data_IF_626510238450
#
_entry.id   IF_626510238450
#
_cell.length_a   1.000
_cell.length_b   1.000
_cell.length_c   1.000
_cell.angle_alpha   90.00
_cell.angle_beta   90.00
_cell.angle_gamma   90.00
#
_symmetry.space_group_name_H-M   'P 1'
#
loop_
_entity.id
_entity.type
_entity.pdbx_description
1 polymer ?
#
# COMPACT_ATOMS: atom_id res chain seq x y z
N UNK A 1 -18.72 65.62 4.58
CA UNK A 1 -19.24 64.54 4.31
C UNK A 1 -18.69 63.40 3.81
N UNK A 2 -17.36 63.58 2.98
CA UNK A 2 -16.69 62.74 2.57
C UNK A 2 -15.81 61.75 4.38
N UNK A 3 -15.23 62.25 5.17
CA UNK A 3 -15.39 62.52 6.27
C UNK A 3 -15.83 61.14 7.20
N UNK A 4 -17.11 61.65 7.00
CA UNK A 4 -18.38 60.56 8.07
C UNK A 4 -18.36 59.21 6.95
N UNK A 5 -18.68 59.66 6.08
CA UNK A 5 -18.47 58.00 5.53
C UNK A 5 -17.52 57.33 4.85
N UNK A 6 -16.68 57.71 5.00
CA UNK A 6 -15.02 56.73 5.40
C UNK A 6 -15.34 56.02 7.23
N UNK A 7 -15.66 57.05 7.49
CA UNK A 7 -15.79 56.92 9.40
C UNK A 7 -16.56 55.89 9.33
N UNK A 8 -18.23 55.75 8.36
CA UNK A 8 -18.90 54.32 8.67
C UNK A 8 -18.85 53.55 7.91
N UNK A 9 -18.17 53.78 6.68
CA UNK A 9 -17.52 52.46 5.79
C UNK A 9 -16.61 51.27 6.27
N UNK A 10 -15.61 52.55 7.40
CA UNK A 10 -14.66 51.65 8.45
C UNK A 10 -15.40 51.01 9.39
N UNK A 11 -16.37 51.51 9.74
CA UNK A 11 -17.16 51.02 10.97
C UNK A 11 -18.26 49.63 10.41
N UNK A 12 -18.52 49.69 9.54
CA UNK A 12 -19.38 48.51 8.91
C UNK A 12 -18.24 47.45 8.68
N UNK A 13 -17.43 47.89 7.72
CA UNK A 13 -15.93 46.71 7.61
C UNK A 13 -15.73 46.16 8.90
N UNK A 14 -15.75 46.85 9.97
CA UNK A 14 -14.80 46.50 11.38
C UNK A 14 -15.87 45.60 12.01
N UNK A 15 -17.34 45.83 11.94
CA UNK A 15 -18.53 45.14 12.49
C UNK A 15 -18.47 43.97 11.57
N UNK A 16 -18.57 43.93 10.57
CA UNK A 16 -18.72 42.35 9.48
C UNK A 16 -17.54 41.62 9.45
N UNK A 17 -16.56 41.78 10.01
CA UNK A 17 -15.11 41.41 10.33
C UNK A 17 -15.14 40.81 11.77
N UNK A 18 -15.61 41.17 12.89
CA UNK A 18 -15.80 41.00 13.81
C UNK A 18 -16.91 39.33 14.05
N UNK A 19 -18.03 39.92 13.22
CA UNK A 19 -18.86 38.80 12.92
C UNK A 19 -18.18 37.47 12.25
N UNK A 20 -17.38 38.07 11.47
CA UNK A 20 -16.69 36.75 10.42
C UNK A 20 -15.51 36.08 11.61
N UNK A 21 -14.87 36.90 12.15
CA UNK A 21 -13.65 36.21 13.07
C UNK A 21 -14.56 35.47 14.27
N UNK A 22 -15.53 36.00 14.75
CA UNK A 22 -16.60 35.05 15.79
C UNK A 22 -16.92 34.07 14.96
N UNK A 23 -17.22 33.64 14.05
CA UNK A 23 -17.80 32.38 13.15
C UNK A 23 -16.59 31.34 12.87
N UNK A 24 -15.49 32.31 12.46
CA UNK A 24 -14.33 31.25 12.27
C UNK A 24 -13.65 30.84 13.65
N UNK A 25 -13.37 31.80 14.89
CA UNK A 25 -13.36 31.22 16.22
C UNK A 25 -14.07 30.02 16.41
N UNK A 26 -15.36 30.25 16.36
CA UNK A 26 -16.49 28.72 17.11
C UNK A 26 -16.11 27.62 15.70
N UNK A 27 -15.97 27.82 14.99
CA UNK A 27 -15.83 26.45 14.27
C UNK A 27 -14.34 25.81 14.41
N UNK A 28 -13.58 26.73 14.72
CA UNK A 28 -11.81 26.20 14.67
C UNK A 28 -11.53 26.07 15.99
N UNK A 29 -11.77 27.09 17.14
CA UNK A 29 -11.40 26.44 18.77
C UNK A 29 -13.04 26.35 19.48
N UNK A 30 -14.00 25.94 19.54
CA UNK A 30 -15.65 26.29 19.76
C UNK A 30 -15.45 26.50 21.28
N UNK A 31 -14.42 25.88 22.20
CA UNK A 31 -14.53 25.36 23.74
C UNK A 31 -13.28 26.17 24.45
N UNK A 32 -12.54 27.44 22.99
CA UNK A 32 -11.53 28.04 23.82
C UNK A 32 -10.15 27.29 23.91
N UNK A 33 -9.84 25.99 23.96
CA UNK A 33 -8.70 24.70 24.10
C UNK A 33 -7.70 25.47 23.56
N UNK A 34 -7.74 25.45 22.55
CA UNK A 34 -6.79 25.76 21.83
C UNK A 34 -5.86 27.35 21.90
N UNK A 35 -6.33 28.36 23.26
CA UNK A 35 -6.16 29.54 23.55
C UNK A 35 -5.85 30.19 22.24
N UNK A 36 -5.99 30.16 21.37
CA UNK A 36 -6.31 31.10 20.16
C UNK A 36 -6.32 32.49 20.49
N UNK A 37 -5.55 33.85 20.27
CA UNK A 37 -5.20 34.69 19.89
C UNK A 37 -6.00 34.92 18.57
N UNK A 38 -7.57 35.84 18.47
CA UNK A 38 -7.48 36.08 17.16
C UNK A 38 -7.77 38.02 17.06
N UNK A 39 -7.32 38.50 16.46
CA UNK A 39 -6.82 39.95 17.13
C UNK A 39 -7.26 40.58 15.16
N UNK A 40 -8.15 41.36 14.85
CA UNK A 40 -8.49 41.82 13.75
C UNK A 40 -7.25 43.07 13.42
N UNK A 41 -6.78 43.33 11.97
CA UNK A 41 -5.74 43.90 11.75
C UNK A 41 -6.20 44.32 10.11
N UNK A 42 -6.53 46.09 10.77
CA UNK A 42 -6.63 47.22 9.47
C UNK A 42 -8.45 46.78 9.48
N UNK A 43 -8.68 47.24 8.09
CA UNK A 43 -9.90 47.20 7.43
C UNK A 43 -10.02 45.94 6.86
N UNK A 44 -9.67 44.77 6.42
CA UNK A 44 -9.31 43.82 5.48
C UNK A 44 -8.37 42.35 5.86
N UNK A 45 -8.07 42.41 7.04
CA UNK A 45 -6.71 41.33 7.60
C UNK A 45 -7.42 41.25 8.90
N UNK A 46 -7.04 40.10 9.34
CA UNK A 46 -7.36 38.85 11.21
C UNK A 46 -5.95 38.33 11.08
N UNK A 47 -5.52 38.35 12.48
CA UNK A 47 -4.08 37.59 12.94
C UNK A 47 -4.78 36.42 13.74
N UNK A 48 -3.92 35.38 14.00
CA UNK A 48 -4.13 34.28 14.83
C UNK A 48 -3.13 34.35 14.98
N UNK A 49 -2.84 34.23 16.42
CA UNK A 49 -1.82 33.99 17.23
C UNK A 49 -1.74 32.57 17.54
N UNK A 50 -1.26 31.53 17.66
CA UNK A 50 -0.79 30.06 18.55
C UNK A 50 0.21 30.12 19.47
N UNK A 51 -0.53 29.77 20.65
CA UNK A 51 0.58 29.54 21.36
C UNK A 51 1.57 28.61 20.87
N UNK A 52 2.68 29.12 21.18
CA UNK A 52 4.03 28.04 20.83
C UNK A 52 3.60 26.65 21.62
N UNK A 53 3.93 25.47 21.20
CA UNK A 53 3.52 24.32 22.21
C UNK A 53 4.98 24.54 22.98
N UNK A 54 4.97 23.77 23.89
CA UNK A 54 5.85 23.71 25.10
C UNK A 54 7.33 22.95 24.49
N UNK A 55 8.46 23.69 24.94
CA UNK A 55 9.88 22.58 24.45
C UNK A 55 9.22 21.16 24.61
N UNK A 56 8.82 20.62 25.70
CA UNK A 56 8.11 19.74 26.39
C UNK A 56 7.56 18.88 25.21
N UNK A 57 6.20 19.24 25.03
CA UNK A 57 5.32 18.78 24.08
C UNK A 57 6.03 18.28 22.54
N UNK A 58 7.09 19.16 22.00
CA UNK A 58 7.41 19.05 20.76
C UNK A 58 8.77 17.45 21.24
N UNK A 59 9.47 17.44 22.15
CA UNK A 59 9.96 16.47 23.05
C UNK A 59 8.99 14.81 22.91
N UNK A 60 8.20 14.83 23.51
CA UNK A 60 7.12 13.92 23.35
C UNK A 60 6.17 13.62 22.23
N UNK A 61 5.89 14.93 21.20
CA UNK A 61 5.76 14.18 20.14
C UNK A 61 6.93 13.27 19.40
N UNK A 62 8.08 14.21 19.35
CA UNK A 62 9.08 13.59 18.27
C UNK A 62 9.47 12.16 18.78
N UNK A 63 9.67 11.79 20.20
CA UNK A 63 9.97 10.62 20.83
C UNK A 63 8.97 9.70 20.05
N UNK A 64 7.32 9.72 20.35
CA UNK A 64 6.27 8.99 19.28
C UNK A 64 6.88 8.79 18.11
N UNK A 65 6.79 9.62 17.50
CA UNK A 65 7.04 9.99 16.00
C UNK A 65 8.36 8.69 15.50
N UNK A 66 9.83 8.85 16.70
CA UNK A 66 10.85 7.94 16.61
C UNK A 66 10.52 6.79 16.64
N UNK A 67 9.87 6.37 18.03
CA UNK A 67 9.94 5.27 18.35
C UNK A 67 8.27 4.60 16.87
N UNK A 68 7.83 5.20 16.29
CA UNK A 68 6.70 4.98 15.30
C UNK A 68 7.26 4.43 14.35
N UNK A 69 8.81 5.43 13.98
CA UNK A 69 9.55 4.81 12.75
C UNK A 69 10.07 4.29 13.07
N UNK A 70 10.51 3.82 13.91
CA UNK A 70 11.87 2.30 14.53
C UNK A 70 11.08 1.41 14.41
N UNK A 71 9.70 1.10 14.79
CA UNK A 71 8.58 0.01 15.05
C UNK A 71 8.47 -0.35 13.45
N UNK A 72 7.89 0.47 12.62
CA UNK A 72 7.86 0.78 11.09
C UNK A 72 8.35 0.14 9.92
N UNK A 73 9.85 0.86 10.49
CA UNK A 73 11.24 0.18 9.93
C UNK A 73 11.79 -1.13 9.76
N UNK A 74 11.11 -2.20 10.48
CA UNK A 74 10.84 -3.10 9.99
C UNK A 74 10.37 -4.13 9.10
N UNK A 75 9.09 -3.12 8.71
CA UNK A 75 8.48 -3.77 7.76
C UNK A 75 9.40 -4.23 6.82
N UNK A 76 9.04 -4.81 5.49
CA UNK A 76 10.22 -5.57 4.19
C UNK A 76 9.21 -5.16 2.73
N UNK A 77 9.43 -4.41 2.06
CA UNK A 77 8.77 -4.59 0.85
C UNK A 77 8.67 -5.71 -0.05
N UNK A 78 7.19 -6.55 0.07
CA UNK A 78 6.91 -7.70 -0.81
C UNK A 78 7.92 -7.73 -2.16
N UNK A 79 7.77 -6.31 -2.83
CA UNK A 79 8.40 -6.78 -4.14
C UNK A 79 9.79 -7.33 -3.97
N UNK A 80 10.52 -7.13 -2.90
CA UNK A 80 12.34 -7.46 -2.70
C UNK A 80 11.57 -8.97 -2.58
N UNK A 81 11.23 -9.31 -2.04
CA UNK A 81 11.41 -10.72 -1.80
C UNK A 81 10.39 -11.51 -2.49
N UNK A 82 9.62 -11.41 -3.40
CA UNK A 82 9.55 -11.89 -4.59
C UNK A 82 10.23 -11.63 -5.69
N UNK A 83 11.36 -10.49 -5.69
CA UNK A 83 12.39 -10.44 -6.61
C UNK A 83 13.58 -11.58 -6.28
N UNK A 84 13.59 -11.67 -4.84
CA UNK A 84 14.46 -12.89 -4.07
C UNK A 84 13.54 -14.34 -4.64
N UNK A 85 12.79 -14.66 -5.09
CA UNK A 85 12.43 -15.67 -5.05
C UNK A 85 13.02 -16.40 -6.66
N UNK A 86 13.09 -15.41 -7.52
CA UNK A 86 14.00 -15.73 -8.65
C UNK A 86 15.51 -15.33 -8.64
N UNK A 87 16.09 -15.81 -7.82
CA UNK A 87 17.15 -16.32 -7.78
C UNK A 87 17.63 -17.86 -7.54
N UNK A 88 18.58 -18.35 -7.42
CA UNK A 88 19.16 -19.19 -6.92
C UNK A 88 18.99 -19.60 -5.67
N UNK A 89 18.71 -21.19 -4.89
CA UNK A 89 18.23 -21.22 -3.37
C UNK A 89 18.79 -20.61 -2.66
N UNK A 90 20.72 -20.77 -2.89
CA UNK A 90 21.00 -20.47 -2.03
C UNK A 90 21.37 -18.68 -1.67
N UNK A 91 21.70 -17.65 -2.90
CA UNK A 91 21.27 -16.66 -2.49
C UNK A 91 19.42 -16.22 -1.90
N UNK A 92 18.93 -16.96 -2.30
CA UNK A 92 17.69 -16.55 -1.80
C UNK A 92 17.49 -17.17 -0.82
N UNK A 93 17.98 -18.46 0.17
CA UNK A 93 18.08 -18.42 1.47
C UNK A 93 18.98 -17.09 2.13
N UNK A 94 19.86 -16.76 1.94
CA UNK A 94 20.37 -15.31 2.34
C UNK A 94 19.77 -14.25 2.33
N UNK A 95 18.74 -14.09 1.75
CA UNK A 95 18.46 -12.83 1.63
C UNK A 95 17.02 -13.39 2.14
N UNK A 96 16.65 -14.14 2.54
CA UNK A 96 15.47 -14.78 3.41
C UNK A 96 15.74 -14.52 4.80
N UNK A 97 17.28 -14.95 5.18
CA UNK A 97 17.58 -15.11 6.73
C UNK A 97 17.65 -13.78 7.26
N UNK A 98 17.78 -12.64 6.06
CA UNK A 98 18.58 -11.01 5.94
C UNK A 98 16.90 -10.37 6.77
N UNK A 99 16.01 -10.86 5.68
CA UNK A 99 14.76 -10.28 6.08
C UNK A 99 13.61 -10.96 7.07
N UNK A 100 13.95 -12.34 7.52
CA UNK A 100 13.71 -12.65 8.74
C UNK A 100 14.10 -11.69 10.04
N UNK A 101 15.55 -11.04 10.06
CA UNK A 101 15.57 -10.14 10.88
C UNK A 101 15.87 -11.36 12.68
N UNK A 102 16.28 -12.32 12.00
CA UNK A 102 16.23 -13.56 13.05
C UNK A 102 14.77 -13.70 14.04
N UNK A 103 13.73 -13.60 13.46
CA UNK A 103 12.51 -13.88 13.93
C UNK A 103 12.54 -15.24 13.23
N UNK A 104 11.89 -16.21 13.63
CA UNK A 104 11.45 -17.47 13.61
C UNK A 104 10.17 -17.54 12.49
N UNK A 105 9.12 -16.72 12.96
CA UNK A 105 7.82 -16.83 12.12
C UNK A 105 8.14 -16.13 11.12
N UNK A 106 8.82 -15.00 10.73
CA UNK A 106 9.05 -14.44 9.37
C UNK A 106 9.89 -15.67 8.50
N UNK A 107 10.85 -16.03 9.18
CA UNK A 107 11.60 -17.02 8.40
C UNK A 107 10.49 -18.51 7.91
N UNK A 108 9.68 -18.64 8.78
CA UNK A 108 8.89 -19.87 8.20
C UNK A 108 7.41 -19.08 7.28
N UNK A 109 7.16 -18.29 7.27
CA UNK A 109 6.51 -17.25 6.55
C UNK A 109 7.20 -17.20 5.16
N UNK A 110 7.87 -16.86 4.84
CA UNK A 110 9.48 -16.88 3.89
C UNK A 110 9.96 -18.14 3.34
N UNK A 111 10.02 -18.94 4.40
CA UNK A 111 10.28 -20.81 3.53
C UNK A 111 9.37 -21.32 3.08
N UNK A 112 7.71 -21.42 3.59
CA UNK A 112 6.86 -21.83 3.14
C UNK A 112 6.33 -21.07 1.46
N UNK A 113 6.91 -19.70 2.02
CA UNK A 113 6.41 -18.83 0.16
C UNK A 113 7.55 -19.30 -0.60
N UNK A 114 8.99 -19.68 -0.10
CA UNK A 114 9.56 -20.54 -1.42
C UNK A 114 9.26 -21.72 -1.74
N UNK A 115 8.95 -22.95 -0.71
CA UNK A 115 8.44 -24.10 -0.81
C UNK A 115 6.85 -23.81 -1.84
N UNK A 116 6.14 -23.25 -1.71
CA UNK A 116 4.92 -23.25 -2.79
C UNK A 116 5.10 -22.75 -3.50
N UNK A 117 6.67 -21.69 -4.42
CA UNK A 117 7.32 -21.07 -5.17
C UNK A 117 7.60 -22.05 -6.25
N UNK A 118 8.42 -22.32 -5.79
CA UNK A 118 9.32 -23.76 -6.06
C UNK A 118 8.21 -25.48 -6.86
N UNK A 119 7.66 -25.59 -6.40
CA UNK A 119 6.63 -26.61 -6.11
C UNK A 119 5.68 -26.40 -7.83
N UNK A 120 5.43 -24.86 -7.60
CA UNK A 120 4.36 -24.73 -8.45
C UNK A 120 5.58 -24.25 -9.65
N UNK A 121 6.53 -23.48 -9.81
CA UNK A 121 6.92 -23.59 -11.02
C UNK A 121 7.49 -25.09 -11.69
N UNK A 122 7.86 -25.77 -10.79
CA UNK A 122 8.42 -27.02 -11.25
C UNK A 122 7.23 -27.75 -12.32
N UNK A 123 5.96 -28.09 -11.81
CA UNK A 123 5.02 -28.34 -12.01
C UNK A 123 3.97 -27.45 -13.46
N UNK A 124 4.64 -26.22 -13.22
CA UNK A 124 4.54 -25.66 -14.66
C UNK A 124 4.76 -25.65 -15.51
N UNK A 125 6.51 -25.98 -15.45
CA UNK A 125 7.59 -26.67 -16.44
C UNK A 125 7.23 -27.73 -16.87
N UNK A 126 6.86 -28.81 -15.90
CA UNK A 126 5.95 -30.26 -16.03
C UNK A 126 5.27 -29.96 -17.31
N UNK A 127 4.24 -29.18 -17.00
CA UNK A 127 3.02 -29.24 -17.46
C UNK A 127 3.58 -28.56 -19.47
N UNK A 128 3.99 -27.51 -19.22
CA UNK A 128 4.40 -26.71 -20.38
C UNK A 128 5.13 -28.26 -21.16
N UNK A 129 5.95 -28.88 -21.16
CA UNK A 129 7.29 -29.23 -21.19
C UNK A 129 6.13 -30.84 -22.08
N UNK A 130 5.33 -31.42 -21.65
CA UNK A 130 4.31 -32.02 -21.58
C UNK A 130 3.05 -31.59 -22.70
N UNK A 131 3.02 -30.10 -22.71
CA UNK A 131 1.87 -30.11 -23.28
C UNK A 131 2.36 -29.19 -25.01
N UNK A 132 3.87 -29.46 -25.16
CA UNK A 132 4.47 -29.18 -26.03
C UNK A 132 4.63 -30.47 -26.74
N UNK A 133 4.91 -31.30 -26.24
CA UNK A 133 5.54 -33.04 -26.84
C UNK A 133 4.03 -33.26 -26.74
N UNK A 134 2.86 -33.02 -26.69
CA UNK A 134 1.46 -33.41 -27.04
C UNK A 134 1.47 -32.44 -28.43
N UNK A 135 1.69 -31.26 -28.51
CA UNK A 135 1.73 -30.80 -30.01
C UNK A 135 2.49 -31.45 -30.91
N UNK A 136 3.69 -31.95 -30.65
CA UNK A 136 4.32 -32.63 -31.62
C UNK A 136 4.05 -33.84 -32.23
N UNK A 137 3.36 -34.52 -31.09
CA UNK A 137 2.56 -36.04 -31.25
C UNK A 137 1.14 -35.72 -32.14
N UNK A 138 0.40 -34.78 -31.87
CA UNK A 138 -0.51 -34.26 -32.38
C UNK A 138 -0.30 -33.94 -34.03
N UNK A 139 0.87 -33.40 -34.63
CA UNK A 139 1.30 -32.98 -35.90
C UNK A 139 1.71 -34.42 -36.56
N UNK A 140 1.85 -35.59 -35.90
CA UNK A 140 2.67 -37.27 -36.07
C UNK A 140 1.24 -37.91 -36.31
N UNK A 141 -0.14 -37.84 -35.34
CA UNK A 141 -1.45 -38.19 -35.36
C UNK A 141 -1.93 -37.80 -37.06
N UNK A 142 -1.61 -36.43 -37.42
CA UNK A 142 -2.20 -35.70 -38.03
C UNK A 142 -1.49 -36.42 -39.45
N UNK A 143 -0.50 -36.78 -39.46
CA UNK A 143 0.63 -36.56 -40.79
C UNK A 143 -0.15 -38.52 -41.00
N UNK A 144 -0.02 -39.23 -39.80
CA UNK A 144 -0.80 -40.58 -40.28
C UNK A 144 -2.18 -40.35 -40.77
N UNK A 145 -2.44 -39.52 -40.88
CA UNK A 145 -4.18 -39.73 -41.37
C UNK A 145 -5.29 -40.14 -40.24
N UNK A 146 -4.47 -39.98 -38.92
CA UNK A 146 -5.71 -40.27 -38.25
C UNK A 146 -6.56 -39.38 -37.77
N UNK A 147 -7.38 -39.49 -37.60
CA UNK A 147 -9.09 -38.38 -36.73
C UNK A 147 -8.71 -37.95 -35.60
N UNK A 148 -7.57 -36.79 -35.31
CA UNK A 148 -6.97 -35.82 -34.73
C UNK A 148 -8.45 -35.25 -33.75
N UNK A 149 -9.54 -35.54 -34.44
CA UNK A 149 -10.58 -34.32 -34.01
C UNK A 149 -11.38 -35.22 -32.51
N UNK A 150 -11.74 -36.73 -33.12
CA UNK A 150 -12.05 -37.78 -32.67
C UNK A 150 -11.22 -38.37 -31.46
N UNK A 151 -9.66 -38.25 -31.70
CA UNK A 151 -8.47 -39.07 -30.83
C UNK A 151 -9.36 -37.89 -29.53
N UNK A 152 -9.26 -36.66 -29.77
CA UNK A 152 -8.91 -35.34 -28.85
C UNK A 152 -10.48 -35.79 -28.13
N UNK A 153 -11.45 -36.00 -28.41
CA UNK A 153 -12.85 -36.78 -27.97
C UNK A 153 -13.05 -37.37 -27.02
N UNK A 154 -12.16 -38.39 -27.18
CA UNK A 154 -12.57 -39.61 -26.50
C UNK A 154 -11.02 -39.72 -25.37
N UNK A 155 -10.08 -38.80 -25.51
CA UNK A 155 -8.13 -39.01 -24.98
C UNK A 155 -8.54 -38.40 -23.70
N UNK A 156 -9.83 -37.86 -22.70
CA UNK A 156 -10.27 -38.06 -21.47
C UNK A 156 -10.70 -39.29 -20.93
N UNK A 157 -11.62 -39.78 -22.02
CA UNK A 157 -12.18 -40.98 -21.21
C UNK A 157 -11.06 -42.70 -21.68
N UNK A 158 -10.50 -42.18 -22.21
CA UNK A 158 -9.52 -43.27 -22.40
C UNK A 158 -7.99 -43.36 -21.24
N UNK A 159 -7.83 -42.02 -20.86
CA UNK A 159 -7.08 -41.23 -20.29
C UNK A 159 -7.39 -42.26 -18.66
N UNK A 160 -7.98 -42.82 -18.47
CA UNK A 160 -8.82 -43.19 -17.56
C UNK A 160 -8.79 -44.77 -17.43
N UNK A 161 -8.52 -45.29 -18.23
CA UNK A 161 -8.39 -46.74 -18.79
C UNK A 161 -7.24 -47.56 -18.21
N UNK A 162 -7.31 -49.02 -17.50
CA UNK A 162 -6.16 -49.82 -17.26
C UNK A 162 -5.55 -50.09 -19.10
N UNK A 163 -4.40 -50.29 -18.73
CA UNK A 163 -3.63 -50.84 -20.08
C UNK A 163 -4.32 -51.68 -20.83
N UNK A 164 -5.30 -52.90 -20.22
CA UNK A 164 -6.01 -53.92 -21.37
C UNK A 164 -7.00 -52.75 -21.71
N UNK A 165 -7.71 -52.37 -20.74
CA UNK A 165 -9.02 -51.59 -21.56
C UNK A 165 -8.53 -50.08 -22.49
N UNK A 166 -7.63 -49.97 -22.15
CA UNK A 166 -7.08 -49.27 -23.70
C UNK A 166 -6.60 -49.56 -24.69
N UNK A 167 -5.59 -50.43 -24.59
CA UNK A 167 -5.12 -51.15 -25.70
C UNK A 167 -6.72 -51.74 -26.76
N UNK A 168 -7.90 -52.12 -25.79
CA UNK A 168 -8.61 -53.17 -26.55
C UNK A 168 -9.44 -51.63 -27.47
N UNK A 169 -9.89 -50.71 -26.50
CA UNK A 169 -10.52 -49.19 -26.47
C UNK A 169 -9.75 -48.96 -28.33
N UNK A 170 -8.49 -48.96 -28.29
CA UNK A 170 -7.45 -48.34 -29.25
C UNK A 170 -7.65 -49.14 -30.52
N UNK A 171 -8.14 -50.40 -30.59
CA UNK A 171 -7.76 -51.00 -31.54
C UNK A 171 -9.05 -50.92 -31.90
N UNK A 172 -10.13 -51.03 -31.15
CA UNK A 172 -11.17 -50.79 -31.76
C UNK A 172 -11.65 -49.53 -32.55
N UNK A 173 -11.20 -48.44 -32.10
CA UNK A 173 -10.97 -47.16 -32.68
C UNK A 173 -10.02 -47.30 -34.65
N UNK A 174 -8.94 -47.82 -34.41
CA UNK A 174 -8.32 -47.91 -35.33
C UNK A 174 -8.93 -48.67 -36.13
N UNK A 175 -9.54 -49.75 -35.88
CA UNK A 175 -10.24 -50.96 -36.78
C UNK A 175 -11.40 -50.68 -37.10
N UNK A 176 -12.14 -48.95 -36.97
CA UNK A 176 -13.36 -48.45 -37.11
C UNK A 176 -13.49 -48.07 -38.75
N UNK A 177 -11.85 -47.64 -39.40
CA UNK A 177 -11.86 -47.03 -40.38
C UNK A 177 -11.46 -47.30 -41.93
N UNK A 178 -12.48 -48.55 -42.30
CA UNK A 178 -12.76 -49.10 -43.37
C UNK A 178 -13.84 -49.33 -43.63
N UNK A 179 -14.90 -48.30 -44.01
CA UNK A 179 -16.03 -48.27 -44.71
C UNK A 179 -16.06 -49.18 -46.34
N UNK A 180 -15.72 -50.09 -46.37
CA UNK A 180 -15.65 -51.19 -47.37
C UNK A 180 -16.03 -52.39 -46.77
N UNK A 181 -16.92 -52.87 -47.32
CA UNK A 181 -17.96 -54.38 -46.97
C UNK A 181 -17.54 -55.39 -47.00
N UNK A 182 -16.17 -55.16 -47.55
CA UNK A 182 -15.21 -56.54 -48.08
C UNK A 182 -13.61 -56.33 -47.53
N UNK A 183 -13.70 -55.36 -46.67
CA UNK A 183 -12.25 -55.54 -46.12
C UNK A 183 -12.03 -56.87 -45.42
N UNK A 184 -10.88 -57.93 -46.13
CA UNK A 184 -10.25 -58.79 -44.88
C UNK A 184 -9.71 -58.07 -43.90
N UNK A 185 -10.20 -58.51 -42.51
CA UNK A 185 -9.54 -58.43 -41.10
C UNK A 185 -9.27 -56.95 -41.00
N UNK A 186 -9.41 -56.03 -40.35
CA UNK A 186 -9.03 -54.59 -40.21
C UNK A 186 -7.72 -54.87 -39.46
N UNK A 187 -6.57 -54.92 -40.75
CA UNK A 187 -5.17 -54.66 -40.06
C UNK A 187 -4.95 -53.50 -39.05
N UNK A 188 -4.91 -53.48 -38.20
CA UNK A 188 -4.66 -52.27 -37.36
C UNK A 188 -2.84 -51.82 -37.29
N UNK A 189 -2.32 -50.81 -38.03
CA UNK A 189 -1.24 -50.51 -37.76
C UNK A 189 -0.58 -50.82 -36.13
N UNK A 190 0.73 -51.59 -35.81
CA UNK A 190 0.86 -51.75 -34.44
C UNK A 190 1.81 -50.34 -34.48
N UNK A 191 2.36 -49.23 -35.33
CA UNK A 191 2.83 -48.59 -35.09
C UNK A 191 1.87 -47.29 -34.50
N UNK A 192 0.91 -47.51 -35.22
CA UNK A 192 -0.56 -46.23 -34.98
C UNK A 192 -0.76 -46.68 -33.59
N UNK A 193 -1.22 -47.81 -33.22
CA UNK A 193 -1.14 -48.32 -32.09
C UNK A 193 -0.66 -47.58 -30.65
N UNK A 194 0.79 -47.90 -30.98
CA UNK A 194 1.92 -47.44 -29.89
C UNK A 194 1.82 -45.54 -29.96
N UNK A 195 1.85 -45.31 -31.00
CA UNK A 195 1.78 -43.72 -31.27
C UNK A 195 0.30 -43.74 -30.33
N UNK A 196 -0.55 -43.62 -30.41
CA UNK A 196 -2.13 -43.53 -29.68
C UNK A 196 -2.04 -43.45 -28.50
N UNK A 197 -1.02 -44.86 -28.15
CA UNK A 197 -0.70 -45.27 -26.87
C UNK A 197 -0.33 -44.48 -25.86
N UNK A 198 0.87 -44.27 -26.35
CA UNK A 198 2.15 -43.52 -25.74
C UNK A 198 1.35 -41.66 -26.00
N UNK A 199 0.31 -41.37 -26.45
CA UNK A 199 -0.27 -39.97 -26.89
C UNK A 199 -1.09 -39.66 -25.73
N UNK A 200 -2.41 -40.76 -25.57
CA UNK A 200 -3.31 -41.00 -24.31
C UNK A 200 -2.35 -41.10 -23.17
N UNK A 201 -0.89 -41.63 -22.71
CA UNK A 201 -0.24 -41.60 -21.16
C UNK A 201 0.35 -40.19 -21.07
N UNK A 202 0.79 -39.85 -22.11
CA UNK A 202 1.01 -38.09 -21.78
C UNK A 202 0.18 -37.46 -21.76
N UNK A 203 -0.76 -37.52 -22.26
CA UNK A 203 -1.92 -36.47 -21.64
C UNK A 203 -2.26 -36.98 -20.35
N UNK A 204 -2.72 -38.20 -20.10
CA UNK A 204 -3.02 -38.76 -18.42
C UNK A 204 -1.97 -37.93 -17.83
N UNK A 205 -0.81 -38.09 -18.07
CA UNK A 205 0.76 -37.29 -16.86
C UNK A 205 0.15 -35.67 -17.23
N UNK A 206 -0.22 -35.18 -18.35
CA UNK A 206 -0.42 -33.74 -18.37
C UNK A 206 -1.36 -33.51 -17.33
N UNK A 207 -2.72 -33.98 -17.60
CA UNK A 207 -4.11 -33.85 -17.08
C UNK A 207 -3.70 -34.35 -15.55
N UNK A 208 -2.81 -35.14 -15.08
CA UNK A 208 -2.38 -35.16 -13.25
C UNK A 208 -1.65 -33.74 -13.34
N UNK A 209 -0.90 -33.10 -13.77
CA UNK A 209 -0.16 -32.30 -13.47
C UNK A 209 -1.25 -30.45 -13.24
N UNK A 210 -1.83 -30.91 -14.35
CA UNK A 210 -2.96 -29.59 -14.36
C UNK A 210 -3.79 -29.87 -13.22
N UNK A 211 -3.94 -31.14 -12.93
CA UNK A 211 -5.34 -31.69 -11.45
C UNK A 211 -3.97 -30.81 -10.24
N UNK A 212 -2.91 -30.93 -9.96
CA UNK A 212 -1.82 -30.88 -8.94
C UNK A 212 -2.13 -29.16 -9.13
N UNK A 213 -2.16 -28.82 -10.07
CA UNK A 213 -2.04 -27.22 -9.92
C UNK A 213 -3.14 -26.40 -9.66
N UNK A 214 -4.24 -27.14 -10.36
CA UNK A 214 -5.74 -26.45 -10.09
C UNK A 214 -6.59 -26.73 -9.48
N UNK A 215 -5.98 -28.22 -8.30
CA UNK A 215 -7.32 -28.85 -7.47
C UNK A 215 -7.09 -27.88 -6.62
N UNK A 216 -9.14 -27.31 -6.22
CA UNK A 216 -9.85 -26.38 -5.23
C UNK A 216 -9.12 -26.67 -3.82
N UNK A 217 -8.80 -25.37 -3.18
CA UNK A 217 -8.23 -25.11 -1.88
C UNK A 217 -6.94 -25.75 -1.88
N UNK A 218 -7.06 -27.02 -2.47
CA UNK A 218 -4.90 -27.76 -2.01
C UNK A 218 -4.37 -28.08 -3.43
N UNK A 219 -4.82 -27.32 -4.81
CA UNK A 219 -3.91 -26.80 -5.53
C UNK A 219 -2.93 -26.29 -5.49
N UNK A 220 -1.59 -26.49 -5.82
CA UNK A 220 -0.58 -25.37 -6.12
C UNK A 220 -0.95 -24.15 -5.77
N UNK A 221 -1.31 -23.60 -7.24
CA UNK A 221 -2.16 -22.25 -7.17
C UNK A 221 -2.40 -21.68 -6.40
N UNK A 222 -3.09 -22.08 -5.35
CA UNK A 222 -4.06 -21.60 -4.56
C UNK A 222 -3.04 -21.40 -3.03
N UNK A 223 -2.51 -22.63 -2.77
CA UNK A 223 -1.15 -23.05 -1.68
C UNK A 223 -0.13 -21.63 -2.11
N UNK A 224 0.57 -21.17 -3.42
CA UNK A 224 1.18 -20.54 -3.49
C UNK A 224 0.48 -19.14 -3.80
N UNK A 225 -0.78 -18.75 -3.53
CA UNK A 225 -1.81 -17.40 -3.64
C UNK A 225 -1.82 -17.41 -2.00
N UNK A 226 -1.95 -18.77 -1.35
CA UNK A 226 -2.31 -18.57 0.40
C UNK A 226 -0.57 -18.24 1.28
N UNK A 227 0.36 -18.48 0.90
CA UNK A 227 1.55 -18.26 1.25
C UNK A 227 1.95 -16.49 0.74
N UNK A 228 1.20 -16.03 -0.49
CA UNK A 228 1.68 -15.14 -0.77
C UNK A 228 1.10 -13.90 0.22
N UNK A 229 -0.37 -13.94 0.66
CA UNK A 229 -1.13 -13.56 1.46
C UNK A 229 -0.57 -14.01 2.57
N UNK A 230 0.33 -14.78 2.98
CA UNK A 230 0.54 -14.28 4.46
C UNK A 230 2.08 -13.61 4.65
N UNK A 231 2.59 -13.13 3.72
CA UNK A 231 3.32 -11.77 3.50
C UNK A 231 2.63 -10.69 4.24
N UNK A 232 1.39 -10.57 4.46
CA UNK A 232 0.97 -9.35 4.92
C UNK A 232 1.16 -9.41 6.56
N UNK A 233 1.35 -10.83 7.02
CA UNK A 233 1.77 -10.63 8.41
C UNK A 233 3.22 -10.12 8.62
N UNK A 234 3.89 -9.85 8.11
CA UNK A 234 5.67 -9.93 8.02
C UNK A 234 4.98 -7.79 8.26
N UNK A 235 4.30 -7.65 7.67
CA UNK A 235 4.28 -5.83 7.67
C UNK A 235 3.27 -5.19 8.46
N UNK A 236 3.00 -4.28 9.32
CA UNK A 236 2.60 -3.50 10.32
C UNK A 236 2.18 -2.37 9.39
N UNK A 237 0.87 -1.67 9.50
CA UNK A 237 0.35 -0.69 8.93
C UNK A 237 0.32 0.36 10.11
N UNK A 238 1.04 1.47 9.88
CA UNK A 238 0.11 2.72 10.48
C UNK A 238 -1.27 2.94 11.26
N UNK A 239 -1.86 2.85 10.19
CA UNK A 239 -3.36 2.63 10.54
C UNK A 239 -3.97 1.40 11.75
N UNK A 240 -3.07 0.47 11.30
CA UNK A 240 -3.29 -0.77 12.46
C UNK A 240 -2.89 -0.52 13.82
N UNK A 241 -1.81 0.81 14.13
CA UNK A 241 -1.00 0.90 15.16
C UNK A 241 -1.87 2.19 15.92
N UNK A 242 -2.42 3.03 14.76
CA UNK A 242 -2.96 3.87 15.41
C UNK A 242 -4.62 4.04 16.16
N UNK A 243 -5.08 2.96 15.28
CA UNK A 243 -6.09 2.44 15.47
C UNK A 243 -6.49 2.05 17.15
N UNK A 244 -5.22 1.55 17.83
CA UNK A 244 -5.21 1.08 19.13
C UNK A 244 -4.99 2.29 19.79
N UNK A 245 -3.90 2.64 19.41
CA UNK A 245 -4.03 4.11 20.43
C UNK A 245 -4.62 5.40 20.60
N UNK A 246 -5.52 5.53 19.47
CA UNK A 246 -6.48 6.31 19.75
C UNK A 246 -7.41 5.81 20.80
N UNK A 247 -8.11 4.00 21.16
CA UNK A 247 -8.50 4.11 22.17
C UNK A 247 -8.34 4.48 23.67
N UNK A 248 -9.13 4.93 24.45
CA UNK A 248 -8.33 5.28 25.52
C UNK A 248 -7.76 4.05 26.39
N UNK A 249 -6.86 4.42 26.80
CA UNK A 249 -5.52 3.77 27.87
C UNK A 249 -6.45 2.99 28.99
N UNK A 250 -7.64 3.23 29.41
CA UNK A 250 -8.62 2.78 30.78
C UNK A 250 -9.07 1.51 30.01
N UNK A 251 -9.44 1.51 28.42
CA UNK A 251 -10.27 0.65 27.64
C UNK A 251 -9.94 -0.65 27.64
N UNK A 252 -10.22 -2.17 28.50
CA UNK A 252 -10.16 -3.19 28.22
C UNK A 252 -9.86 -3.43 26.83
N UNK A 253 -10.45 -2.95 25.58
CA UNK A 253 -11.02 -2.91 24.23
C UNK A 253 -9.47 -2.99 23.80
N UNK A 254 -8.47 -1.69 24.18
CA UNK A 254 -7.47 -1.25 23.94
C UNK A 254 -6.24 -2.26 24.25
N UNK A 255 -6.00 -2.54 25.75
CA UNK A 255 -5.38 -3.63 25.64
C UNK A 255 -5.37 -5.34 24.81
N UNK A 256 -6.87 -5.59 24.87
CA UNK A 256 -6.80 -6.76 24.02
C UNK A 256 -5.94 -6.54 22.67
N UNK A 257 -6.34 -5.32 21.98
CA UNK A 257 -6.05 -5.51 20.25
C UNK A 257 -4.46 -4.89 20.16
N UNK A 258 -3.90 -4.32 21.85
CA UNK A 258 -2.72 -4.57 21.62
C UNK A 258 -1.60 -5.87 22.08
N UNK A 259 -2.62 -6.52 22.82
CA UNK A 259 -2.30 -8.21 22.95
C UNK A 259 -1.94 -9.15 21.66
N UNK A 260 -3.40 -8.59 20.64
CA UNK A 260 -3.32 -9.29 19.86
C UNK A 260 -2.45 -8.63 18.68
N UNK A 261 -1.98 -7.43 18.56
CA UNK A 261 -0.74 -7.11 17.63
C UNK A 261 0.44 -7.79 18.45
N UNK A 262 0.86 -7.75 19.64
CA UNK A 262 1.91 -8.42 19.87
C UNK A 262 2.11 -9.62 19.64
N UNK A 263 1.07 -10.54 19.72
CA UNK A 263 1.21 -11.63 19.17
C UNK A 263 1.28 -12.01 18.11
N UNK A 264 0.61 -11.29 17.10
CA UNK A 264 0.86 -11.24 15.77
C UNK A 264 2.32 -10.85 15.48
N UNK A 265 2.91 -10.17 15.62
CA UNK A 265 4.24 -9.29 15.55
C UNK A 265 4.92 -9.80 16.78
N UNK A 266 5.25 -10.66 17.45
CA UNK A 266 6.28 -11.46 18.64
C UNK A 266 7.71 -10.63 18.47
N UNK A 267 7.99 -10.73 17.59
CA UNK A 267 9.71 -10.17 17.15
C UNK A 267 9.50 -8.54 17.27
N UNK A 268 8.80 -7.92 17.43
CA UNK A 268 8.68 -6.25 17.69
C UNK A 268 7.71 -5.92 19.26
N UNK A 269 7.37 -6.80 19.94
CA UNK A 269 6.36 -6.91 21.16
C UNK A 269 7.13 -5.68 21.95
N UNK A 270 8.00 -5.34 21.52
CA UNK A 270 9.04 -4.41 22.67
C UNK A 270 9.49 -3.14 21.76
N UNK A 271 8.93 -2.85 20.55
CA UNK A 271 9.17 -1.53 20.39
C UNK A 271 7.40 -1.16 20.25
N UNK A 272 6.47 -2.23 20.09
CA UNK A 272 5.27 -1.82 19.77
C UNK A 272 5.15 -1.49 21.76
N UNK A 273 5.30 -2.08 22.47
CA UNK A 273 5.18 -0.89 24.34
C UNK A 273 5.83 0.09 24.28
N UNK A 274 7.05 0.62 23.78
CA UNK A 274 7.48 1.74 23.42
C UNK A 274 6.66 2.52 22.57
N UNK A 275 6.20 2.33 21.34
CA UNK A 275 5.36 2.91 20.53
C UNK A 275 4.19 3.26 21.47
N UNK A 276 3.42 2.40 22.31
CA UNK A 276 2.38 3.00 23.17
C UNK A 276 2.45 3.64 24.61
N UNK A 277 3.85 3.27 24.99
CA UNK A 277 3.65 4.14 26.06
C UNK A 277 4.13 5.73 25.54
N UNK A 278 5.37 6.03 24.39
CA UNK A 278 5.38 7.11 24.06
C UNK A 278 4.13 7.96 23.55
N UNK A 279 3.25 7.22 23.38
CA UNK A 279 2.04 7.75 22.62
C UNK A 279 1.41 8.05 23.88
N UNK A 280 0.86 7.22 24.97
CA UNK A 280 0.07 7.91 26.10
C UNK A 280 0.75 8.94 26.53
N UNK A 281 2.42 9.25 27.07
CA UNK A 281 2.83 10.30 27.44
C UNK A 281 2.56 11.84 26.20
N UNK A 282 2.12 11.36 24.81
CA UNK A 282 2.29 12.55 24.37
C UNK A 282 0.49 12.56 24.01
N UNK A 283 0.06 11.83 24.43
CA UNK A 283 -1.86 11.51 24.40
C UNK A 283 -2.15 13.22 24.91
N UNK A 284 -2.27 13.70 26.20
CA UNK A 284 -2.77 14.34 27.22
C UNK A 284 -1.97 16.23 26.37
N UNK A 285 -1.21 15.94 25.34
CA UNK A 285 -0.89 17.13 24.38
C UNK A 285 -1.38 17.57 23.19
N UNK A 286 -1.96 16.39 22.91
CA UNK A 286 -2.76 16.08 21.56
C UNK A 286 -3.80 17.02 21.28
N UNK A 287 -4.40 17.52 20.04
CA UNK A 287 -5.13 18.32 19.70
C UNK A 287 -4.88 19.84 20.17
N UNK A 288 -3.59 20.12 20.59
CA UNK A 288 -3.18 21.93 20.70
C UNK A 288 -2.68 21.42 19.28
N UNK A 289 -3.29 22.81 18.63
CA UNK A 289 -2.96 23.35 17.41
C UNK A 289 -1.32 23.29 17.34
N UNK A 290 -0.72 22.66 17.50
CA UNK A 290 0.98 22.08 17.56
C UNK A 290 1.26 22.70 16.39
N UNK A 291 1.07 22.92 15.36
CA UNK A 291 1.58 22.82 13.83
C UNK A 291 0.84 23.76 13.28
N UNK A 292 1.93 25.12 12.12
CA UNK A 292 0.51 25.90 11.54
C UNK A 292 -0.01 25.41 10.58
N UNK A 293 0.36 24.54 10.12
CA UNK A 293 -0.68 23.75 8.67
C UNK A 293 -1.62 22.83 9.44
N UNK A 294 -1.97 22.76 10.36
CA UNK A 294 -2.96 22.15 11.23
C UNK A 294 -4.36 22.89 10.88
N UNK A 295 -3.57 24.02 11.53
CA UNK A 295 -4.67 25.78 11.85
C UNK A 295 -4.82 25.85 10.19
N UNK A 296 -4.55 26.15 9.43
CA UNK A 296 -4.12 25.87 7.90
C UNK A 296 -5.79 25.14 6.79
N UNK A 297 -5.51 23.78 7.49
CA UNK A 297 -6.36 22.64 7.19
C UNK A 297 -7.25 23.19 7.64
N UNK A 298 -7.72 23.64 8.60
CA UNK A 298 -9.06 23.58 9.33
C UNK A 298 -9.55 24.85 8.72
N UNK A 299 -8.62 26.03 8.37
CA UNK A 299 -9.49 27.28 8.03
C UNK A 299 -9.74 27.04 6.62
N UNK A 300 -9.08 26.33 5.67
CA UNK A 300 -9.73 26.11 4.36
C UNK A 300 -10.89 25.22 4.43
N UNK A 301 -10.99 24.63 5.41
CA UNK A 301 -12.46 23.57 5.49
C UNK A 301 -13.32 24.78 5.97
N UNK A 302 -12.87 25.45 6.53
CA UNK A 302 -14.21 26.60 6.82
C UNK A 302 -14.37 27.71 5.88
N UNK A 303 -14.09 27.60 4.83
CA UNK A 303 -14.70 28.62 3.14
C UNK A 303 -13.51 29.48 3.60
N UNK A 304 -12.10 30.03 3.76
CA UNK A 304 -11.44 30.46 3.47
C UNK A 304 -10.27 30.04 2.71
N UNK A 305 -10.51 31.10 0.78
CA UNK A 305 -9.96 30.44 0.34
C UNK A 305 -8.23 30.72 -0.06
N UNK A 306 -7.96 31.87 0.38
CA UNK A 306 -5.95 32.50 0.33
C UNK A 306 -6.31 32.96 1.37
N UNK A 307 -4.79 32.42 2.48
CA UNK A 307 -4.07 33.16 3.71
C UNK A 307 -2.84 33.15 2.96
N UNK A 308 -2.18 34.32 4.23
CA UNK A 308 -0.63 34.35 4.11
C UNK A 308 -0.19 34.44 5.15
N UNK A 309 1.07 33.86 5.83
CA UNK A 309 1.02 33.74 6.63
C UNK A 309 2.82 34.76 7.00
N UNK A 310 2.71 35.29 8.04
CA UNK A 310 4.26 36.17 8.01
C UNK A 310 5.26 35.16 8.21
N UNK A 311 6.59 35.39 7.58
CA UNK A 311 7.55 34.40 7.70
C UNK A 311 8.24 35.40 9.73
N UNK A 312 8.83 34.18 10.02
CA UNK A 312 9.44 34.56 11.50
C UNK A 312 10.78 34.01 11.41
N UNK A 313 11.68 35.45 11.66
CA UNK A 313 12.96 35.07 11.44
C UNK A 313 13.45 33.81 12.65
N UNK A 314 14.49 33.19 12.43
CA UNK A 314 14.60 32.44 13.04
C UNK A 314 13.86 30.29 13.16
N UNK A 315 12.85 30.46 12.24
CA UNK A 315 11.95 29.36 11.88
C UNK A 315 12.89 28.22 11.43
N UNK A 316 12.93 26.95 11.58
CA UNK A 316 13.89 25.89 10.39
C UNK A 316 13.00 25.83 9.20
N UNK A 317 12.04 26.37 8.75
CA UNK A 317 11.91 26.58 7.29
C UNK A 317 11.65 27.38 6.55
N UNK A 318 12.52 28.84 7.53
CA UNK A 318 12.67 30.03 6.93
C UNK A 318 13.86 30.47 6.66
N UNK A 319 14.84 30.37 5.79
CA UNK A 319 15.86 30.66 5.37
C UNK A 319 16.08 32.20 4.92
N UNK A 320 17.19 32.56 6.25
CA UNK A 320 17.46 34.19 6.73
C UNK A 320 17.88 34.63 5.09
N UNK A 321 19.12 34.40 4.60
CA UNK A 321 19.51 35.05 3.44
C UNK A 321 18.43 34.96 2.30
N UNK A 322 17.95 34.07 2.45
CA UNK A 322 16.95 34.12 1.04
C UNK A 322 15.68 35.65 1.32
N UNK A 323 15.68 35.64 3.14
CA UNK A 323 14.66 36.37 3.49
C UNK A 323 15.06 38.33 3.10
N UNK A 324 16.73 38.52 3.04
CA UNK A 324 17.33 39.28 3.24
C UNK A 324 17.52 39.83 1.49
N UNK A 325 17.12 38.74 0.26
CA UNK A 325 16.93 38.97 -0.52
C UNK A 325 16.03 39.42 -1.00
N UNK A 326 14.90 39.08 -0.27
CA UNK A 326 13.51 39.75 -0.49
C UNK A 326 13.22 40.97 -0.20
N UNK A 327 14.38 41.62 0.87
CA UNK A 327 13.99 43.15 1.78
C UNK A 327 15.22 43.59 0.52
N UNK A 328 15.55 43.65 -0.17
CA UNK A 328 17.03 44.04 -0.69
C UNK A 328 16.06 43.93 -2.22
N UNK A 329 15.03 43.32 -2.55
CA UNK A 329 14.49 43.11 -4.07
C UNK A 329 13.26 44.70 -3.66
N UNK A 330 12.86 44.63 -2.55
CA UNK A 330 11.72 45.63 -2.34
C UNK A 330 12.19 46.94 -2.07
N UNK A 331 13.77 47.33 -1.46
CA UNK A 331 14.00 48.43 -1.83
C UNK A 331 14.69 48.83 -3.13
N UNK A 332 15.01 47.89 -3.71
CA UNK A 332 15.37 48.30 -5.20
C UNK A 332 14.27 48.10 -6.50
N UNK A 333 13.28 47.62 -6.25
CA UNK A 333 12.39 47.38 -7.07
C UNK A 333 10.67 47.65 -7.02
N UNK A 334 10.76 47.99 -5.74
CA UNK A 334 9.06 48.13 -5.23
C UNK A 334 8.28 46.51 -4.62
N UNK A 335 7.43 46.73 -3.98
CA UNK A 335 7.05 45.60 -3.64
C UNK A 335 6.19 44.95 -4.48
N UNK A 336 5.22 45.07 -5.65
CA UNK A 336 5.31 44.46 -6.62
C UNK A 336 6.53 43.23 -7.53
N UNK A 337 7.14 43.91 -7.65
CA UNK A 337 8.46 43.30 -8.21
C UNK A 337 9.51 42.46 -7.69
N UNK A 338 9.62 42.46 -5.97
CA UNK A 338 9.88 41.88 -5.21
C UNK A 338 8.65 40.76 -4.41
N UNK A 339 7.89 40.42 -4.79
CA UNK A 339 6.82 39.28 -4.81
C UNK A 339 6.85 38.45 -6.05
N UNK A 340 6.56 37.21 -5.30
CA UNK A 340 6.41 36.40 -6.18
C UNK A 340 5.36 35.10 -5.72
N UNK A 341 5.40 34.26 -5.98
CA UNK A 341 4.51 32.80 -5.97
C UNK A 341 4.71 32.12 -4.38
N UNK A 342 6.05 32.50 -3.68
CA UNK A 342 6.73 32.13 -2.49
C UNK A 342 6.44 33.42 -1.05
N UNK A 343 6.70 34.28 -1.66
CA UNK A 343 6.40 35.71 -0.67
C UNK A 343 5.93 36.76 -1.64
N UNK A 344 5.16 37.83 -0.52
CA UNK A 344 4.30 38.78 -1.36
C UNK A 344 4.57 39.70 -0.32
N UNK A 345 5.05 40.81 -1.02
CA UNK A 345 4.92 42.48 0.02
C UNK A 345 3.63 42.63 -0.06
N UNK A 346 3.04 42.98 1.31
CA UNK A 346 1.91 43.40 1.03
C UNK A 346 1.80 45.06 2.00
N UNK A 347 1.58 46.12 1.25
CA UNK A 347 1.18 47.08 2.28
C UNK A 347 0.39 46.92 3.67
N UNK A 348 1.09 47.46 4.76
CA UNK A 348 0.68 47.51 6.20
C UNK A 348 -0.14 48.90 6.69
N UNK A 349 -1.53 49.04 7.37
CA UNK A 349 -2.29 50.32 6.65
C UNK A 349 -1.74 51.17 8.15
N UNK A 350 -1.12 50.51 8.77
CA UNK A 350 -0.13 51.46 10.18
C UNK A 350 0.48 50.07 11.06
N UNK A 351 1.88 50.67 10.92
CA UNK A 351 3.14 50.34 11.60
C UNK A 351 3.28 50.33 12.94
N UNK A 352 2.44 51.16 13.72
CA UNK A 352 2.28 51.28 15.50
C UNK A 352 1.54 50.22 15.70
N UNK A 353 0.30 49.99 15.09
CA UNK A 353 -0.59 48.13 15.09
C UNK A 353 0.40 47.28 14.99
N UNK A 354 1.67 47.15 14.27
CA UNK A 354 2.58 45.73 14.18
C UNK A 354 3.39 45.86 15.04
N UNK A 355 3.75 46.69 15.34
CA UNK A 355 5.19 47.04 16.41
C UNK A 355 4.73 46.97 17.44
N UNK A 356 3.80 46.72 17.90
CA UNK A 356 2.97 45.90 19.25
C UNK A 356 4.33 46.00 20.58
N UNK A 357 3.91 47.51 21.32
CA UNK A 357 4.51 48.06 22.53
C UNK A 357 5.37 46.30 23.37
N UNK A 358 6.48 46.59 23.24
CA UNK A 358 7.17 45.64 23.51
C UNK A 358 7.16 44.81 25.09
#
# INVERSE_FOLDING_TARGET
MLSAVRYLLNAINYEGKIKMITVLRRRIDPANIQNLLWRPQGGTRFEIQMPLASEETHEKRRNFEEALTELLAKNINPAIIMRSLLKPPEERTEDFNDFATGSSDRQKILADLATAYDELNDLQNKRNELFSKLQMTEDEISAAELDLEQIKLNISNWSRLDDQQLTESLKDFLGSDKGTPNAEKSVWEPDNLDLLTGYVNMYAQWAEVVEQLTEPETGKNDQYKNAKKALDKLNLTEDQVNFCLEMSPKSLKRSQTIDELKIEFADRSEEIDNVVAAFDEYRPFRGRLDDPKDLQRMLKGAGILEFRILPTLGHPEVDSDEMAGYVELLRTKGPKYASDIKYVWCEVESIEEWIGVG
#
